data_IF_826138387340
#
_entry.id   IF_826138387340
#
_cell.length_a   1.000
_cell.length_b   1.000
_cell.length_c   1.000
_cell.angle_alpha   90.00
_cell.angle_beta   90.00
_cell.angle_gamma   90.00
#
_symmetry.space_group_name_H-M   'P 1'
#
loop_
_entity.id
_entity.type
_entity.pdbx_description
1 polymer ?
#
# COMPACT_ATOMS: atom_id res chain seq x y z
N UNK A 1 -27.36 25.84 5.28
CA UNK A 1 -27.19 24.00 4.64
C UNK A 1 -26.47 23.18 5.73
N UNK A 2 -27.24 22.00 6.59
CA UNK A 2 -26.13 22.02 7.34
C UNK A 2 -25.60 20.13 6.67
N UNK A 3 -24.50 21.08 7.39
CA UNK A 3 -22.90 20.03 6.94
C UNK A 3 -23.32 18.79 7.71
N UNK A 4 -24.44 17.68 6.85
CA UNK A 4 -24.10 16.48 7.53
C UNK A 4 -22.52 16.18 8.15
N UNK A 5 -22.55 15.92 9.61
CA UNK A 5 -21.16 15.58 10.77
C UNK A 5 -21.41 14.45 9.95
N UNK A 6 -20.70 14.18 8.80
CA UNK A 6 -19.38 12.03 8.63
C UNK A 6 -18.49 12.86 9.53
N UNK A 7 -19.07 12.43 10.77
CA UNK A 7 -18.36 12.12 11.79
C UNK A 7 -18.12 10.41 12.13
N UNK A 8 -18.08 9.33 10.95
CA UNK A 8 -18.11 8.39 11.00
C UNK A 8 -16.61 7.95 11.35
N UNK A 9 -16.10 7.72 12.88
CA UNK A 9 -15.06 7.04 12.65
C UNK A 9 -14.70 6.30 12.24
N UNK A 10 -14.80 5.41 10.50
CA UNK A 10 -14.50 4.61 9.15
C UNK A 10 -14.14 5.36 8.57
N UNK A 11 -15.11 6.45 8.28
CA UNK A 11 -15.35 7.15 6.83
C UNK A 11 -13.88 8.13 6.60
N UNK A 12 -13.37 8.73 8.19
CA UNK A 12 -11.90 9.29 7.91
C UNK A 12 -10.78 8.60 6.80
N UNK A 13 -10.81 7.22 8.24
CA UNK A 13 -9.33 6.58 7.53
C UNK A 13 -9.82 5.91 6.24
N UNK A 14 -10.92 5.24 6.10
CA UNK A 14 -11.16 5.03 4.29
C UNK A 14 -10.56 6.08 3.76
N UNK A 15 -10.81 7.04 3.68
CA UNK A 15 -10.76 8.17 2.64
C UNK A 15 -9.39 8.27 2.39
N UNK A 16 -8.85 8.35 4.18
CA UNK A 16 -7.27 8.90 3.85
C UNK A 16 -6.31 7.53 3.18
N UNK A 17 -7.20 6.38 3.55
CA UNK A 17 -6.59 5.05 2.92
C UNK A 17 -6.96 5.22 1.16
N UNK A 18 -8.16 5.89 0.82
CA UNK A 18 -7.98 5.71 -0.66
C UNK A 18 -6.96 7.07 -1.23
N UNK A 19 -6.99 8.08 -0.45
CA UNK A 19 -5.86 9.09 -0.78
C UNK A 19 -4.32 8.39 -1.02
N UNK A 20 -4.12 8.09 -0.67
CA UNK A 20 -2.70 7.37 0.31
C UNK A 20 -2.69 6.01 -1.20
N UNK A 21 -3.65 5.55 -1.42
CA UNK A 21 -3.51 4.49 -2.39
C UNK A 21 -3.74 5.02 -3.92
N UNK A 22 -4.38 6.00 -3.92
CA UNK A 22 -4.33 7.09 -5.59
C UNK A 22 -2.81 7.46 -5.83
N UNK A 23 -2.41 7.79 -4.78
CA UNK A 23 -0.38 8.30 -4.63
C UNK A 23 0.55 7.14 -4.87
N UNK A 24 0.34 5.72 -3.94
CA UNK A 24 0.58 4.90 -4.17
C UNK A 24 0.87 4.50 -5.51
N UNK A 25 -0.15 4.33 -6.09
CA UNK A 25 -0.58 3.47 -7.30
C UNK A 25 0.44 4.16 -8.30
N UNK A 26 0.15 5.60 -8.62
CA UNK A 26 1.06 6.44 -9.07
C UNK A 26 2.38 6.30 -9.08
N UNK A 27 3.01 6.13 -7.87
CA UNK A 27 4.65 5.84 -7.55
C UNK A 27 4.69 4.55 -8.57
N UNK A 28 3.81 3.39 -7.71
CA UNK A 28 3.81 2.24 -7.84
C UNK A 28 4.29 2.04 -9.49
N UNK A 29 3.09 2.77 -10.57
CA UNK A 29 3.46 3.02 -12.10
C UNK A 29 4.50 3.28 -12.51
N UNK A 30 5.00 4.34 -11.62
CA UNK A 30 6.51 5.15 -12.31
C UNK A 30 7.32 4.65 -12.24
N UNK A 31 7.20 3.55 -10.82
CA UNK A 31 8.40 2.34 -10.08
C UNK A 31 8.38 1.10 -11.30
N UNK A 32 7.17 0.80 -11.99
CA UNK A 32 7.16 -0.36 -12.94
C UNK A 32 7.86 0.16 -14.28
N UNK A 33 7.89 1.34 -14.59
CA UNK A 33 7.66 1.80 -15.72
C UNK A 33 9.62 2.31 -15.94
N UNK A 34 9.96 2.66 -15.29
CA UNK A 34 11.51 2.79 -14.59
C UNK A 34 12.29 1.17 -14.67
N UNK A 35 11.62 0.52 -13.91
CA UNK A 35 11.81 -0.97 -13.90
C UNK A 35 12.18 -1.92 -14.99
N UNK A 36 10.98 -1.90 -16.25
CA UNK A 36 10.96 -1.75 -17.20
C UNK A 36 11.60 -1.71 -17.96
N UNK A 37 11.60 -0.31 -17.82
CA UNK A 37 12.98 -0.04 -19.61
C UNK A 37 14.33 -0.17 -19.41
N UNK A 38 14.86 -0.45 -17.36
CA UNK A 38 16.32 -0.68 -17.25
C UNK A 38 16.19 -2.51 -17.56
N UNK A 39 14.96 -3.34 -17.03
CA UNK A 39 15.39 -4.86 -16.79
C UNK A 39 14.95 -5.53 -18.34
N UNK A 40 14.41 -4.85 -18.76
CA UNK A 40 13.53 -5.74 -20.22
C UNK A 40 12.90 -6.73 -19.45
N UNK A 41 12.13 -6.61 -18.92
CA UNK A 41 11.40 -7.92 -17.79
C UNK A 41 10.33 -7.90 -18.70
N UNK A 42 10.24 -9.64 -19.26
CA UNK A 42 9.06 -9.80 -20.18
C UNK A 42 7.78 -10.51 -19.75
N UNK A 43 7.82 -10.50 -18.16
CA UNK A 43 6.43 -10.78 -17.81
C UNK A 43 5.68 -9.69 -17.14
N UNK A 44 4.66 -9.21 -18.54
CA UNK A 44 3.24 -8.35 -18.13
C UNK A 44 1.93 -9.11 -17.03
N UNK A 45 2.23 -10.39 -17.32
CA UNK A 45 0.94 -10.94 -16.83
C UNK A 45 0.49 -11.48 -15.73
N UNK A 46 1.46 -11.26 -14.42
CA UNK A 46 0.86 -10.86 -12.92
C UNK A 46 1.36 -9.70 -13.12
N UNK A 47 2.17 -9.11 -12.97
CA UNK A 47 2.19 -7.35 -12.79
C UNK A 47 2.11 -7.05 -13.79
N UNK A 48 0.86 -6.67 -13.65
CA UNK A 48 0.74 -5.09 -14.71
C UNK A 48 0.28 -3.89 -14.16
N UNK A 49 -0.22 -3.15 -15.36
CA UNK A 49 -0.91 -1.53 -14.46
C UNK A 49 -2.09 -1.80 -13.96
N UNK A 50 -2.66 -2.64 -14.68
CA UNK A 50 -4.51 -3.29 -13.70
C UNK A 50 -3.79 -3.82 -12.35
N UNK A 51 -2.99 -4.48 -12.11
CA UNK A 51 -3.06 -5.10 -11.07
C UNK A 51 -2.54 -4.31 -9.96
N UNK A 52 -1.53 -3.58 -10.36
CA UNK A 52 -0.68 -2.37 -9.46
C UNK A 52 -2.13 -1.51 -8.77
N UNK A 53 -2.66 -0.99 -10.21
CA UNK A 53 -4.20 0.19 -9.89
C UNK A 53 -4.93 -0.65 -8.53
N UNK A 54 -5.04 -1.90 -9.21
CA UNK A 54 -6.22 -2.86 -7.96
C UNK A 54 -5.77 -3.20 -6.93
N UNK A 55 -4.54 -3.88 -6.84
CA UNK A 55 -3.69 -4.19 -5.46
C UNK A 55 -3.87 -2.63 -4.37
N UNK A 56 -3.42 -1.47 -4.97
CA UNK A 56 -3.12 -0.21 -4.35
C UNK A 56 -4.12 0.18 -4.45
N UNK A 57 -5.76 0.24 -4.61
CA UNK A 57 -6.75 0.92 -4.04
C UNK A 57 -7.37 0.30 -3.77
N UNK A 58 -7.11 -1.21 -3.40
CA UNK A 58 -7.99 -2.30 -2.65
C UNK A 58 -7.35 -2.24 -1.32
N UNK A 59 -5.81 -2.29 -1.30
CA UNK A 59 -5.23 -2.64 0.03
C UNK A 59 -5.05 -1.65 1.15
N UNK A 60 -4.80 -0.28 -0.11
CA UNK A 60 -5.06 0.89 1.27
C UNK A 60 -5.65 1.45 1.85
N UNK A 61 -7.07 1.59 1.43
CA UNK A 61 -8.34 1.69 2.22
C UNK A 61 -8.82 1.27 3.21
N UNK A 62 -8.44 -0.74 2.43
CA UNK A 62 -8.49 -1.22 3.63
C UNK A 62 -7.69 -1.20 4.77
N UNK A 63 -6.22 -0.77 4.49
CA UNK A 63 -5.53 -0.54 5.67
C UNK A 63 -5.75 0.78 6.65
N UNK A 64 -6.57 1.75 5.85
CA UNK A 64 -6.98 2.56 6.88
C UNK A 64 -8.56 2.42 7.93
N UNK A 65 -9.51 1.29 6.99
CA UNK A 65 -10.54 0.33 7.69
C UNK A 65 -10.22 -0.22 9.26
N UNK A 66 -8.56 -1.24 8.76
CA UNK A 66 -8.08 -1.49 10.07
C UNK A 66 -7.45 -0.57 11.01
N UNK A 67 -7.08 0.70 10.09
CA UNK A 67 -6.44 1.27 11.60
C UNK A 67 -7.33 1.87 12.28
N UNK A 68 -8.60 2.15 11.50
CA UNK A 68 -9.89 2.79 12.38
C UNK A 68 -10.33 1.56 13.50
N UNK A 69 -10.26 0.40 12.97
CA UNK A 69 -10.78 -0.62 14.17
C UNK A 69 -9.70 -0.51 15.08
N UNK A 70 -8.26 -0.96 14.71
CA UNK A 70 -7.01 -0.62 16.25
C UNK A 70 -7.53 0.40 16.65
N UNK A 71 -7.63 1.57 16.04
CA UNK A 71 -7.80 2.80 16.75
C UNK A 71 -8.93 2.76 17.71
N UNK A 72 -10.08 2.35 17.74
CA UNK A 72 -11.16 2.51 18.60
C UNK A 72 -11.04 1.22 19.47
N UNK A 73 -10.40 0.11 19.16
CA UNK A 73 -10.42 -1.00 20.24
C UNK A 73 -9.57 -0.90 21.28
N UNK A 74 -8.10 -0.32 20.95
CA UNK A 74 -6.97 -0.28 21.68
C UNK A 74 -6.61 1.54 22.25
N UNK A 75 -6.36 2.04 23.67
CA UNK A 75 -5.97 3.13 23.68
C UNK A 75 -4.31 3.15 23.26
N UNK A 76 -4.14 4.13 22.15
CA UNK A 76 -3.04 4.67 21.38
C UNK A 76 -3.08 3.24 20.77
N UNK A 77 -4.45 3.06 19.59
CA UNK A 77 -4.15 2.09 18.80
C UNK A 77 -3.86 2.52 17.54
N UNK A 78 -2.90 3.87 17.15
CA UNK A 78 -2.50 4.52 16.44
C UNK A 78 -0.63 3.82 16.23
N UNK A 79 0.08 3.98 17.45
CA UNK A 79 1.03 2.94 18.12
C UNK A 79 0.99 1.58 17.33
N UNK A 80 -0.04 1.56 17.89
CA UNK A 80 -0.42 -0.53 17.60
C UNK A 80 0.05 -0.28 16.11
N UNK A 81 -1.02 0.10 15.61
CA UNK A 81 -1.45 0.31 14.38
C UNK A 81 0.30 0.20 13.28
N UNK A 82 0.46 1.20 13.86
CA UNK A 82 2.38 1.73 12.80
C UNK A 82 3.04 0.33 12.97
N UNK A 83 3.40 -0.18 14.42
CA UNK A 83 4.07 -1.52 14.32
C UNK A 83 3.50 -2.32 13.97
N UNK A 84 1.99 -3.01 14.14
CA UNK A 84 1.68 -3.88 12.89
C UNK A 84 1.47 -3.73 11.74
N UNK A 85 1.44 -2.54 11.05
CA UNK A 85 1.80 -2.83 9.57
C UNK A 85 3.32 -2.58 9.31
N UNK A 86 3.97 -2.20 9.83
CA UNK A 86 5.81 -2.21 10.06
C UNK A 86 6.11 -3.88 9.80
N UNK A 87 4.99 -5.05 10.81
CA UNK A 87 5.80 -5.60 10.88
C UNK A 87 5.18 -6.71 9.79
N UNK A 88 4.05 -6.54 9.34
CA UNK A 88 3.20 -6.68 8.77
C UNK A 88 3.71 -6.92 6.90
N UNK A 89 4.53 -5.07 6.73
CA UNK A 89 5.49 -4.82 5.56
C UNK A 89 6.13 -5.64 5.44
N UNK A 90 7.22 -5.66 7.17
CA UNK A 90 8.60 -6.29 6.42
C UNK A 90 8.37 -8.33 6.92
N UNK A 91 7.05 -8.87 6.93
CA UNK A 91 6.04 -10.21 6.39
C UNK A 91 6.44 -10.11 4.64
N UNK A 92 5.78 -9.22 4.27
CA UNK A 92 5.41 -9.11 3.24
C UNK A 92 6.84 -8.93 2.11
N UNK A 93 7.73 -8.11 2.60
CA UNK A 93 9.04 -8.03 2.07
C UNK A 93 10.15 -9.47 1.96
N UNK A 94 10.15 -10.11 3.48
CA UNK A 94 10.51 -11.24 3.83
C UNK A 94 10.02 -12.22 2.65
N UNK A 95 8.15 -12.33 2.51
CA UNK A 95 7.94 -13.02 1.12
C UNK A 95 8.19 -12.90 -0.19
N UNK A 96 8.31 -11.85 0.05
CA UNK A 96 8.84 -11.56 -2.20
C UNK A 96 10.15 -11.87 -2.45
N UNK A 97 11.29 -11.80 -1.19
CA UNK A 97 12.46 -12.60 -1.22
C UNK A 97 12.04 -14.38 -1.93
N UNK A 98 11.08 -14.63 -1.14
CA UNK A 98 11.21 -16.47 -1.35
C UNK A 98 10.30 -16.70 -2.70
N UNK A 99 9.78 -15.84 -3.62
CA UNK A 99 9.33 -16.19 -4.53
C UNK A 99 9.46 -16.99 -5.42
N UNK A 100 9.60 -18.05 -6.00
CA UNK A 100 10.00 -18.85 -7.22
C UNK A 100 9.19 -19.09 -8.21
N UNK A 101 9.50 -18.23 -9.56
CA UNK A 101 7.93 -18.07 -10.25
C UNK A 101 8.95 -18.32 -11.59
N UNK A 102 10.10 -18.97 -11.90
CA UNK A 102 10.16 -19.27 -13.44
C UNK A 102 11.48 -20.36 -13.04
N UNK A 103 11.66 -21.26 -13.86
CA UNK A 103 12.65 -21.84 -13.71
C UNK A 103 14.19 -21.45 -14.20
N UNK A 104 13.39 -20.26 -15.13
CA UNK A 104 14.84 -19.32 -15.20
C UNK A 104 14.91 -18.49 -14.22
N UNK A 105 16.24 -18.69 -13.06
CA UNK A 105 16.44 -17.63 -11.97
C UNK A 105 16.48 -16.07 -12.68
N UNK A 106 16.82 -15.87 -13.58
CA UNK A 106 16.83 -14.24 -14.07
C UNK A 106 15.77 -13.92 -13.68
N UNK A 107 14.53 -14.64 -14.96
CA UNK A 107 13.26 -14.08 -14.68
C UNK A 107 12.90 -13.87 -13.00
N UNK A 108 13.03 -14.84 -12.27
CA UNK A 108 12.60 -15.29 -10.77
C UNK A 108 13.31 -13.82 -10.46
N UNK A 109 14.72 -13.20 -10.29
CA UNK A 109 15.03 -12.31 -9.58
C UNK A 109 14.50 -11.08 -10.02
N UNK A 110 14.43 -10.80 -11.44
CA UNK A 110 13.73 -9.74 -11.52
C UNK A 110 12.41 -9.12 -10.95
N UNK A 111 11.42 -10.41 -11.24
CA UNK A 111 10.45 -10.77 -10.60
C UNK A 111 10.40 -9.98 -9.28
N UNK A 112 10.86 -10.71 -8.69
CA UNK A 112 11.49 -10.11 -6.56
C UNK A 112 11.83 -8.83 -6.59
N UNK A 113 12.48 -8.39 -7.90
CA UNK A 113 12.68 -6.89 -7.03
C UNK A 113 11.71 -5.98 -7.55
N UNK A 114 11.31 -6.39 -8.65
CA UNK A 114 9.62 -5.64 -8.93
C UNK A 114 8.74 -5.36 -8.05
N UNK A 115 8.76 -7.05 -7.54
CA UNK A 115 7.61 -6.72 -6.46
C UNK A 115 8.15 -6.61 -5.06
N UNK A 116 9.26 -6.36 -4.65
CA UNK A 116 9.79 -5.77 -3.71
C UNK A 116 9.57 -4.10 -3.77
N UNK A 117 9.90 -3.24 -4.64
CA UNK A 117 10.14 -2.21 -4.70
C UNK A 117 8.39 -2.00 -4.56
N UNK A 118 7.71 -2.38 -5.48
CA UNK A 118 5.68 -2.29 -4.88
C UNK A 118 5.67 -2.45 -3.08
N UNK A 119 5.58 -3.69 -3.02
CA UNK A 119 5.70 -3.81 -1.48
C UNK A 119 6.14 -2.71 -0.60
N UNK A 120 7.61 -2.43 -0.66
CA UNK A 120 7.48 -1.04 0.17
C UNK A 120 6.85 0.28 -0.38
N UNK A 121 7.26 0.71 -1.60
CA UNK A 121 6.22 2.18 -1.67
C UNK A 121 5.00 1.46 -0.82
N UNK A 122 4.11 0.69 -1.19
CA UNK A 122 2.66 0.54 -0.91
C UNK A 122 2.67 0.26 1.03
N UNK A 123 3.66 -0.52 1.53
CA UNK A 123 3.81 -0.76 2.97
C UNK A 123 4.37 0.46 3.54
N UNK A 124 4.92 1.05 3.02
CA UNK A 124 5.28 2.87 3.57
C UNK A 124 4.19 3.48 4.11
N UNK A 125 3.57 3.81 2.57
CA UNK A 125 1.98 4.46 2.81
C UNK A 125 0.87 4.08 3.96
N UNK A 126 0.87 2.45 3.66
CA UNK A 126 0.29 2.06 4.74
C UNK A 126 0.64 1.93 6.02
N UNK A 127 1.74 2.19 5.95
CA UNK A 127 2.49 2.40 7.65
C UNK A 127 2.57 3.99 8.41
N UNK A 128 2.82 4.44 7.42
CA UNK A 128 3.13 6.06 7.55
C UNK A 128 2.10 6.96 6.98
N UNK A 129 1.81 6.83 5.77
CA UNK A 129 1.14 8.17 5.29
C UNK A 129 -0.59 7.85 5.51
N UNK A 130 -0.60 6.37 5.98
CA UNK A 130 -2.13 6.14 6.62
C UNK A 130 -2.31 6.83 7.53
N UNK A 131 -1.49 6.44 8.73
CA UNK A 131 -1.95 7.27 9.84
C UNK A 131 -1.87 8.74 9.73
N UNK A 132 -1.22 9.24 9.09
CA UNK A 132 -0.68 10.68 9.47
C UNK A 132 -1.98 11.06 7.96
N UNK A 133 -2.07 10.91 7.41
CA UNK A 133 -3.50 11.33 6.90
C UNK A 133 -4.50 11.48 7.46
N UNK A 134 -5.11 11.13 8.00
CA UNK A 134 -6.08 10.68 9.09
C UNK A 134 -6.28 11.50 10.27
N UNK A 135 -4.28 12.03 11.03
CA UNK A 135 -4.69 13.18 11.15
C UNK A 135 -4.36 14.58 10.58
N UNK A 136 -4.47 14.69 9.57
CA UNK A 136 -4.30 16.16 8.83
C UNK A 136 -5.26 15.77 7.44
N UNK A 137 -6.70 15.73 8.01
CA UNK A 137 -7.53 15.80 7.02
C UNK A 137 -7.83 16.62 5.88
N UNK A 138 -7.13 18.10 6.70
CA UNK A 138 -7.41 19.20 5.82
C UNK A 138 -6.97 19.06 4.28
N UNK A 139 -6.30 18.09 3.86
CA UNK A 139 -5.35 17.88 2.44
C UNK A 139 -6.14 17.38 1.33
N UNK A 140 -7.36 16.55 2.01
CA UNK A 140 -7.88 16.01 0.96
C UNK A 140 -9.62 15.87 1.52
N UNK A 141 -9.85 16.42 2.21
CA UNK A 141 -11.51 16.37 2.50
C UNK A 141 -11.82 18.15 2.31
#
# INVERSE_FOLDING_TARGET
METKDYNSHIYKPLMAGLFAGYIATVLNLVYDVFFREETAFPLHELINVSTIIFATLFALPLAGVVFAAIDRLFPKGDRIYIVLSALFTALCIYGTLQVHRSADPVVTTQFQHLLLGMVIISGVFATIAVPWLVKHQDIYM
#
